data_IF_110941713986
#
_entry.id   IF_110941713986
#
_cell.length_a   1.000
_cell.length_b   1.000
_cell.length_c   1.000
_cell.angle_alpha   90.00
_cell.angle_beta   90.00
_cell.angle_gamma   90.00
#
_symmetry.space_group_name_H-M   'P 1'
#
loop_
_entity.id
_entity.type
_entity.pdbx_description
1 polymer ?
#
# COMPACT_ATOMS: atom_id res chain seq x y z
N UNK A 1 -2.20 10.63 15.63
CA UNK A 1 -1.16 10.17 16.19
C UNK A 1 -1.06 8.74 15.56
N UNK A 2 0.26 8.60 15.66
CA UNK A 2 1.04 7.66 15.03
C UNK A 2 0.40 6.31 15.77
N UNK A 3 0.27 5.37 15.07
CA UNK A 3 -0.20 3.96 15.72
C UNK A 3 0.68 3.28 16.08
N UNK A 4 0.67 2.21 16.85
CA UNK A 4 1.28 0.94 17.47
C UNK A 4 2.07 0.01 16.60
N UNK A 5 3.47 0.22 16.77
CA UNK A 5 3.66 -1.38 15.83
C UNK A 5 4.11 -2.56 16.39
N UNK A 6 3.49 -3.31 15.62
CA UNK A 6 3.76 -4.91 16.32
C UNK A 6 4.44 -5.46 15.58
N UNK A 7 5.37 -6.12 15.81
CA UNK A 7 6.48 -6.84 14.67
C UNK A 7 7.30 -7.75 15.08
N UNK A 8 7.72 -9.33 15.05
CA UNK A 8 8.89 -10.13 15.46
C UNK A 8 9.80 -9.26 14.54
N UNK A 9 11.39 -10.30 15.26
CA UNK A 9 12.25 -9.37 14.89
C UNK A 9 13.68 -10.80 15.51
N UNK A 10 14.12 -11.76 14.84
CA UNK A 10 14.94 -12.62 15.09
C UNK A 10 16.01 -11.82 14.87
N UNK A 11 17.08 -11.76 16.37
CA UNK A 11 18.59 -11.78 16.45
C UNK A 11 19.14 -12.88 16.52
N UNK A 12 20.66 -13.14 15.48
CA UNK A 12 21.12 -13.76 15.67
C UNK A 12 21.70 -13.44 17.20
N UNK A 13 22.23 -12.31 17.62
CA UNK A 13 23.16 -12.37 19.17
C UNK A 13 22.44 -11.09 19.96
N UNK A 14 22.52 -11.31 21.30
CA UNK A 14 21.78 -10.15 22.48
C UNK A 14 22.23 -8.87 21.56
N UNK A 15 21.53 -8.20 20.85
CA UNK A 15 21.87 -6.49 20.03
C UNK A 15 20.41 -5.76 21.03
N UNK A 16 21.03 -4.14 19.92
CA UNK A 16 19.77 -3.46 19.98
C UNK A 16 19.16 -3.00 18.94
N UNK A 17 17.76 -3.20 18.84
CA UNK A 17 17.28 -2.76 17.66
C UNK A 17 16.77 -1.21 17.45
N UNK A 18 17.32 -0.46 17.03
CA UNK A 18 16.72 0.92 17.15
C UNK A 18 15.98 1.34 15.64
N UNK A 19 14.63 2.10 15.98
CA UNK A 19 13.66 2.13 15.12
C UNK A 19 13.44 3.70 15.19
N UNK A 20 12.80 4.23 13.81
CA UNK A 20 13.01 5.68 13.87
C UNK A 20 11.35 5.69 13.59
N UNK A 21 10.35 7.00 13.85
CA UNK A 21 9.64 7.02 13.14
C UNK A 21 9.76 9.01 12.20
N UNK A 22 9.71 8.88 11.25
CA UNK A 22 10.43 10.09 10.40
C UNK A 22 8.96 10.65 9.77
N UNK A 23 9.14 11.57 9.00
CA UNK A 23 8.57 12.19 8.07
C UNK A 23 9.38 12.61 6.94
N UNK A 24 8.60 13.60 6.18
CA UNK A 24 9.70 14.41 5.19
C UNK A 24 9.40 15.80 5.87
N UNK A 25 10.19 16.62 5.40
CA UNK A 25 10.22 18.18 5.51
C UNK A 25 9.23 18.93 4.61
N UNK A 26 9.03 18.38 3.37
CA UNK A 26 8.22 18.55 2.68
C UNK A 26 6.95 18.00 2.45
N UNK A 27 5.70 18.11 3.16
CA UNK A 27 4.20 17.63 3.10
C UNK A 27 4.02 16.57 2.01
N UNK A 28 4.50 16.70 1.00
CA UNK A 28 4.46 16.03 -0.50
C UNK A 28 5.39 14.84 -0.81
N UNK A 29 6.34 15.14 -0.11
CA UNK A 29 7.70 14.11 -0.08
C UNK A 29 7.75 12.95 0.40
N UNK A 30 7.93 11.96 -0.34
CA UNK A 30 8.49 10.40 0.13
C UNK A 30 9.77 10.16 0.82
N UNK A 31 10.26 11.27 1.02
CA UNK A 31 12.38 10.98 1.83
C UNK A 31 11.63 11.61 3.84
N UNK A 32 12.23 10.10 3.92
CA UNK A 32 12.35 10.56 5.69
C UNK A 32 13.26 11.21 6.06
N UNK A 33 13.47 12.67 5.96
CA UNK A 33 14.92 13.18 6.28
C UNK A 33 14.86 13.98 7.54
N UNK A 34 13.20 14.00 8.12
CA UNK A 34 12.70 14.37 9.19
C UNK A 34 12.62 13.28 10.39
N UNK A 35 13.72 13.17 11.50
CA UNK A 35 13.43 12.36 12.45
C UNK A 35 12.17 12.42 13.41
N UNK A 36 11.36 12.24 13.63
CA UNK A 36 10.07 12.84 14.56
C UNK A 36 10.06 12.05 16.21
N UNK A 37 10.20 10.51 16.20
CA UNK A 37 10.80 9.92 17.40
C UNK A 37 11.41 9.06 17.14
N UNK A 38 11.98 8.53 18.32
CA UNK A 38 12.99 7.12 18.18
C UNK A 38 13.17 6.18 19.47
N UNK A 39 13.28 5.26 19.00
CA UNK A 39 12.41 3.74 20.45
C UNK A 39 13.92 3.32 20.07
N UNK A 40 14.18 2.80 21.10
CA UNK A 40 15.35 1.66 21.37
C UNK A 40 14.70 0.23 21.82
N UNK A 41 15.23 -0.76 21.72
CA UNK A 41 14.87 -2.04 22.33
C UNK A 41 16.09 -2.88 22.23
N UNK A 42 16.36 -3.18 22.95
CA UNK A 42 17.44 -4.32 23.38
C UNK A 42 16.78 -5.77 23.59
N UNK A 43 17.02 -6.32 22.42
CA UNK A 43 17.06 -7.82 21.91
C UNK A 43 17.73 -8.91 22.88
N UNK A 44 17.01 -9.68 22.96
CA UNK A 44 17.71 -11.22 22.63
C UNK A 44 17.96 -12.29 22.08
N UNK A 45 18.66 -13.24 22.09
CA UNK A 45 19.20 -14.01 21.23
C UNK A 45 17.81 -14.56 20.58
N UNK A 46 17.54 -15.14 19.44
CA UNK A 46 16.29 -15.16 18.62
C UNK A 46 15.08 -14.48 18.40
N UNK A 47 13.76 -15.11 18.46
CA UNK A 47 12.91 -14.26 18.44
C UNK A 47 12.29 -13.26 19.35
N UNK A 48 12.40 -12.27 19.17
CA UNK A 48 11.86 -11.00 20.05
C UNK A 48 10.57 -10.56 19.49
N UNK A 49 9.46 -10.47 20.16
CA UNK A 49 8.46 -9.27 19.95
C UNK A 49 8.41 -7.97 20.32
N UNK A 50 8.23 -6.99 19.30
CA UNK A 50 8.52 -6.00 19.43
C UNK A 50 6.91 -4.47 19.53
N UNK A 51 7.01 -3.92 20.22
CA UNK A 51 6.09 -3.03 20.44
C UNK A 51 5.93 -1.81 20.46
N UNK A 52 6.35 -1.40 19.02
CA UNK A 52 6.69 0.05 19.10
C UNK A 52 5.47 1.18 19.25
N UNK A 53 5.49 1.87 20.50
CA UNK A 53 4.56 3.07 20.59
C UNK A 53 5.01 4.26 20.57
N UNK A 54 5.40 5.45 19.83
CA UNK A 54 6.27 6.03 19.28
C UNK A 54 5.44 7.79 19.97
N UNK A 55 4.22 7.35 20.46
CA UNK A 55 3.36 8.45 21.00
C UNK A 55 3.45 10.01 20.46
N UNK A 56 3.45 9.86 19.22
CA UNK A 56 3.51 10.84 18.32
C UNK A 56 2.29 11.26 17.15
N UNK A 57 2.02 12.37 17.22
CA UNK A 57 0.59 13.20 16.43
C UNK A 57 1.27 14.13 15.80
N UNK A 58 0.97 13.72 14.27
CA UNK A 58 0.99 14.73 13.29
C UNK A 58 0.01 15.73 13.53
N UNK A 59 0.30 17.30 13.39
CA UNK A 59 -0.66 18.73 13.22
C UNK A 59 -2.15 18.34 11.94
N UNK A 60 -0.73 17.79 10.75
CA UNK A 60 -1.87 17.32 9.17
C UNK A 60 -1.42 16.10 9.18
N UNK A 61 -2.14 15.77 7.80
CA UNK A 61 -1.72 14.33 6.68
C UNK A 61 -0.75 14.83 6.19
N UNK A 62 0.68 13.33 6.46
CA UNK A 62 1.48 13.49 5.37
C UNK A 62 1.86 12.07 5.86
N UNK A 63 3.12 11.99 4.72
CA UNK A 63 3.76 10.39 4.60
C UNK A 63 4.90 10.29 6.06
N UNK A 64 4.49 9.15 6.95
CA UNK A 64 5.18 8.65 7.79
C UNK A 64 5.98 7.48 7.55
N UNK A 65 7.00 7.51 7.90
CA UNK A 65 8.16 6.15 7.71
C UNK A 65 8.74 5.60 9.00
N UNK A 66 8.59 4.28 9.00
CA UNK A 66 9.05 3.82 10.04
C UNK A 66 10.22 3.10 9.35
N UNK A 67 11.42 3.61 10.62
CA UNK A 67 12.88 3.02 9.55
C UNK A 67 13.43 2.48 10.65
N UNK A 68 14.15 1.50 10.44
CA UNK A 68 14.61 0.25 11.07
C UNK A 68 16.09 0.17 10.77
N UNK A 69 16.75 1.31 11.83
CA UNK A 69 18.49 1.57 11.63
C UNK A 69 18.99 0.10 11.27
N UNK A 70 20.18 0.32 10.08
CA UNK A 70 21.49 -0.85 10.37
C UNK A 70 21.37 -1.41 10.97
N UNK A 71 21.24 -3.15 11.32
CA UNK A 71 21.82 -3.47 12.23
C UNK A 71 21.93 -5.22 11.41
N UNK A 72 23.50 -5.83 11.43
CA UNK A 72 23.16 -6.96 10.67
C UNK A 72 23.25 -7.99 11.73
N UNK A 73 23.22 -8.13 13.09
CA UNK A 73 22.66 -9.21 13.62
C UNK A 73 20.94 -9.35 13.98
N UNK A 74 20.09 -8.74 12.92
CA UNK A 74 18.73 -8.71 12.71
C UNK A 74 18.31 -9.31 11.42
N UNK A 75 17.24 -10.26 11.84
CA UNK A 75 16.34 -10.57 10.58
C UNK A 75 15.10 -10.08 10.90
N UNK A 76 14.21 -9.57 9.73
CA UNK A 76 12.55 -9.45 10.26
C UNK A 76 11.75 -9.85 9.13
N UNK A 77 10.36 -10.57 9.67
CA UNK A 77 9.93 -11.51 8.72
C UNK A 77 9.08 -10.75 7.58
N UNK A 78 9.01 -10.98 6.30
CA UNK A 78 8.25 -10.32 4.86
C UNK A 78 7.29 -10.88 4.84
N UNK A 79 5.81 -9.83 4.77
CA UNK A 79 4.82 -10.57 4.12
C UNK A 79 4.61 -10.87 2.51
N UNK A 80 4.48 -11.95 1.83
CA UNK A 80 3.96 -11.74 0.34
C UNK A 80 3.06 -10.46 -0.08
N UNK A 81 2.09 -10.29 1.29
CA UNK A 81 0.73 -9.76 0.87
C UNK A 81 1.19 -8.11 0.56
N UNK A 82 0.44 -7.33 -0.80
CA UNK A 82 0.57 -6.26 -0.95
C UNK A 82 -0.49 -5.52 -0.85
N UNK A 83 -0.45 -4.32 0.45
CA UNK A 83 -0.72 -3.57 0.38
C UNK A 83 -1.09 -1.89 0.21
N UNK A 84 -2.27 -1.92 -0.80
CA UNK A 84 -1.94 -0.50 -1.70
C UNK A 84 -1.83 0.97 -0.58
N UNK A 85 -0.77 1.60 -0.78
CA UNK A 85 -0.49 2.52 -0.37
C UNK A 85 0.92 2.40 1.13
N UNK A 86 0.82 1.44 1.26
CA UNK A 86 2.12 0.50 1.80
C UNK A 86 3.18 -0.13 1.10
N UNK A 87 4.41 1.07 1.44
CA UNK A 87 5.60 0.78 0.69
C UNK A 87 6.97 0.49 1.52
N UNK A 88 7.86 -0.92 1.27
CA UNK A 88 8.70 -0.78 1.56
C UNK A 88 9.75 -0.56 1.19
N UNK A 89 10.15 0.25 1.71
CA UNK A 89 12.17 0.72 0.82
C UNK A 89 13.13 0.47 1.72
N UNK A 90 14.21 -0.06 0.33
CA UNK A 90 15.50 -0.33 1.29
C UNK A 90 16.52 0.67 1.04
N UNK A 91 17.05 1.24 1.90
CA UNK A 91 18.14 1.75 1.47
C UNK A 91 19.36 1.73 1.56
N UNK A 92 20.14 1.24 0.50
CA UNK A 92 21.12 0.46 0.06
C UNK A 92 22.20 1.27 -1.11
N UNK A 93 23.12 1.27 -0.30
CA UNK A 93 23.94 1.80 -1.20
C UNK A 93 25.03 0.80 -1.82
N UNK A 94 25.06 0.50 -3.63
CA UNK A 94 25.43 -0.28 -3.75
C UNK A 94 26.43 0.90 -4.97
N UNK A 95 28.07 0.64 -4.54
CA UNK A 95 28.93 0.99 -5.47
C UNK A 95 29.10 0.54 -6.47
N UNK A 96 28.41 -0.48 -7.08
CA UNK A 96 28.54 -0.90 -8.31
C UNK A 96 27.30 -0.72 -9.54
N UNK A 97 26.44 0.02 -8.65
CA UNK A 97 25.42 0.68 -9.39
C UNK A 97 25.61 2.35 -10.13
N UNK A 98 25.59 2.39 -11.03
CA UNK A 98 26.30 3.97 -11.81
C UNK A 98 25.91 5.29 -11.01
N UNK A 99 24.80 5.66 -11.05
CA UNK A 99 24.46 6.91 -10.61
C UNK A 99 24.04 6.63 -8.95
N UNK A 100 23.32 6.01 -9.01
CA UNK A 100 22.61 5.92 -7.26
C UNK A 100 23.67 5.27 -6.32
N UNK A 101 23.79 4.50 -6.58
CA UNK A 101 25.13 3.82 -5.82
C UNK A 101 26.32 3.91 -5.43
N UNK A 102 26.81 4.76 -6.24
CA UNK A 102 28.24 5.63 -6.49
C UNK A 102 28.06 6.50 -5.41
N UNK A 103 27.30 7.02 -4.98
CA UNK A 103 27.25 8.18 -4.60
C UNK A 103 27.66 8.65 -3.12
N UNK A 104 28.21 8.64 -2.27
CA UNK A 104 27.92 8.75 -1.13
C UNK A 104 27.53 10.46 -0.47
N UNK A 105 26.53 11.02 -0.18
CA UNK A 105 26.33 12.55 -0.11
C UNK A 105 27.38 12.49 0.81
N UNK A 106 27.67 13.77 0.06
CA UNK A 106 28.77 14.71 0.84
C UNK A 106 28.05 14.87 2.51
N UNK A 107 28.72 15.68 3.29
CA UNK A 107 28.45 15.70 4.91
C UNK A 107 27.68 17.02 4.62
N UNK A 108 25.99 16.81 4.86
CA UNK A 108 25.57 17.82 5.27
C UNK A 108 24.47 18.23 4.03
N UNK A 109 24.21 17.11 3.58
CA UNK A 109 23.51 16.68 2.20
C UNK A 109 22.39 15.72 2.61
N UNK A 110 21.30 16.50 2.13
CA UNK A 110 19.34 16.16 2.61
C UNK A 110 19.69 14.49 1.91
N UNK A 111 19.08 13.87 2.24
CA UNK A 111 18.63 12.30 1.85
C UNK A 111 17.58 12.71 0.28
N UNK A 112 17.17 14.14 0.05
CA UNK A 112 16.44 14.12 -1.22
C UNK A 112 16.96 14.17 -2.34
N UNK A 113 18.42 14.90 -2.03
CA UNK A 113 19.09 15.44 -3.20
C UNK A 113 19.90 14.11 -4.14
N UNK A 114 19.89 13.05 -3.00
CA UNK A 114 20.35 11.94 -3.67
C UNK A 114 19.73 10.72 -3.93
N UNK A 115 18.33 11.12 -4.01
CA UNK A 115 16.86 9.66 -4.49
C UNK A 115 17.89 8.45 -4.41
N UNK A 116 18.51 8.29 -3.17
CA UNK A 116 18.96 6.75 -3.28
C UNK A 116 17.96 5.84 -2.87
N UNK A 117 17.44 6.12 -3.92
CA UNK A 117 16.22 4.75 -3.66
C UNK A 117 16.70 3.67 -4.66
N UNK A 118 16.90 2.71 -3.30
CA UNK A 118 17.10 1.33 -3.74
C UNK A 118 16.34 1.00 -4.70
N UNK A 119 16.80 0.09 -6.05
CA UNK A 119 16.19 -0.37 -7.15
C UNK A 119 15.08 -1.70 -6.21
N UNK A 120 15.43 -1.81 -5.62
CA UNK A 120 14.37 -2.89 -4.71
C UNK A 120 13.69 -2.23 -3.61
N UNK A 121 12.51 -1.27 -4.27
CA UNK A 121 10.96 -1.26 -3.52
C UNK A 121 10.37 -2.51 -3.41
N UNK A 122 10.27 -2.76 -2.14
CA UNK A 122 9.25 -3.85 -1.47
C UNK A 122 9.99 -5.07 -2.33
N UNK A 123 11.58 -5.83 -1.61
CA UNK A 123 11.93 -6.26 -2.06
C UNK A 123 11.14 -7.42 -2.86
N UNK A 124 10.85 -8.34 -3.77
CA UNK A 124 10.18 -9.38 -4.59
C UNK A 124 8.85 -9.09 -4.00
N UNK A 125 8.39 -7.92 -4.06
CA UNK A 125 7.11 -7.79 -3.97
C UNK A 125 6.39 -8.04 -2.46
N UNK A 126 7.52 -8.17 -1.40
CA UNK A 126 6.98 -8.45 -0.16
C UNK A 126 7.10 -7.10 0.92
N UNK A 127 6.26 -6.51 1.53
CA UNK A 127 6.24 -5.88 2.73
C UNK A 127 7.27 -6.52 4.31
N UNK A 128 7.65 -5.90 4.91
CA UNK A 128 8.05 -6.12 6.39
C UNK A 128 6.08 -6.85 6.90
N UNK A 129 6.42 -7.76 7.51
CA UNK A 129 5.36 -8.32 8.27
C UNK A 129 5.19 -7.55 9.80
N UNK A 130 3.87 -6.40 9.22
CA UNK A 130 3.81 -5.68 11.08
C UNK A 130 2.38 -5.71 11.33
N UNK A 131 1.87 -5.29 12.47
CA UNK A 131 0.59 -5.00 12.27
C UNK A 131 0.62 -3.74 13.20
N UNK A 132 -0.26 -2.87 13.14
CA UNK A 132 -0.68 -1.70 13.63
C UNK A 132 -2.30 -1.73 14.58
N UNK A 133 -1.86 -0.68 15.65
CA UNK A 133 -3.02 -0.92 16.77
C UNK A 133 -3.25 0.84 17.25
N UNK A 134 -3.91 1.48 16.40
CA UNK A 134 -5.45 0.97 16.14
C UNK A 134 -5.02 0.38 14.40
N UNK A 135 -5.74 -0.32 13.81
CA UNK A 135 -5.58 -0.54 12.40
C UNK A 135 -5.86 0.61 11.62
N UNK A 136 -4.91 0.73 10.54
CA UNK A 136 -5.06 1.90 9.36
C UNK A 136 -6.06 1.89 8.69
N UNK A 137 -6.72 3.54 9.71
CA UNK A 137 -8.21 3.75 8.83
C UNK A 137 -8.17 4.47 7.49
N UNK A 138 -7.03 4.62 7.14
CA UNK A 138 -6.80 5.26 5.49
C UNK A 138 -7.38 4.54 4.35
N UNK A 139 -8.16 2.73 4.80
CA UNK A 139 -8.23 2.25 3.91
C UNK A 139 -9.94 2.38 3.57
N UNK A 140 -10.58 3.43 3.84
CA UNK A 140 -12.16 3.31 4.04
C UNK A 140 -12.93 3.41 3.01
N UNK A 141 -14.01 3.01 2.42
CA UNK A 141 -14.84 3.40 1.31
C UNK A 141 -14.86 5.38 1.05
N UNK A 142 -14.59 5.61 1.76
CA UNK A 142 -15.10 7.02 1.32
C UNK A 142 -13.82 7.73 -0.15
N UNK A 143 -12.51 6.63 0.40
CA UNK A 143 -11.76 7.26 -0.23
C UNK A 143 -12.42 7.04 -1.83
N UNK A 144 -13.51 6.08 -2.03
CA UNK A 144 -13.64 5.63 -3.47
C UNK A 144 -14.54 7.51 -3.98
N UNK A 145 -14.71 7.86 -3.24
CA UNK A 145 -15.54 9.83 -3.74
C UNK A 145 -14.63 10.70 -3.82
N UNK A 146 -13.49 10.51 -3.60
CA UNK A 146 -12.62 11.74 -3.32
C UNK A 146 -11.83 11.92 -4.89
N UNK A 147 -12.10 10.65 -5.86
CA UNK A 147 -11.58 11.56 -7.22
C UNK A 147 -10.16 11.36 -7.53
N UNK A 148 -9.38 10.50 -6.33
CA UNK A 148 -8.10 10.63 -6.88
C UNK A 148 -7.75 9.09 -6.80
N UNK A 149 -7.23 8.77 -8.18
CA UNK A 149 -6.93 7.17 -9.03
C UNK A 149 -5.46 6.43 -8.24
N UNK A 150 -5.03 7.14 -7.42
CA UNK A 150 -3.39 6.75 -7.22
C UNK A 150 -3.40 7.66 -5.76
N UNK A 151 -2.71 6.92 -4.76
CA UNK A 151 -2.06 7.25 -3.73
C UNK A 151 -1.43 8.46 -3.84
N UNK A 152 -2.19 9.73 -2.69
CA UNK A 152 -1.35 11.44 -2.88
C UNK A 152 -2.06 11.83 -1.42
N UNK A 153 -0.49 12.33 -0.54
CA UNK A 153 -0.90 12.46 0.60
C UNK A 153 -1.69 11.61 2.06
N UNK A 154 -2.69 10.47 0.86
CA UNK A 154 -3.02 9.43 1.62
C UNK A 154 -3.21 8.11 0.57
N UNK A 155 -3.98 7.53 1.00
CA UNK A 155 -4.22 5.96 0.43
C UNK A 155 -4.95 5.97 -0.90
N UNK A 156 -5.95 6.66 -0.65
CA UNK A 156 -7.22 7.29 -1.36
C UNK A 156 -7.79 6.15 -1.97
N UNK A 157 -7.40 4.83 -1.37
CA UNK A 157 -7.85 4.03 -1.87
C UNK A 157 -9.10 2.81 -1.04
N UNK A 158 -10.06 2.12 -1.18
CA UNK A 158 -10.37 1.27 -0.28
C UNK A 158 -9.92 0.15 -0.71
N UNK A 159 -9.85 -0.40 0.95
CA UNK A 159 -8.80 -2.15 1.05
C UNK A 159 -9.58 -2.78 1.79
N UNK A 160 -9.89 -4.01 1.34
CA UNK A 160 -10.53 -4.96 2.33
C UNK A 160 -9.47 -5.51 3.51
N UNK A 161 -10.03 -6.37 4.40
CA UNK A 161 -9.25 -6.76 5.18
C UNK A 161 -8.47 -8.36 5.05
N UNK A 162 -7.54 -8.71 5.50
CA UNK A 162 -6.94 -9.65 4.98
C UNK A 162 -7.86 -10.76 4.98
N UNK A 163 -8.53 -11.05 6.03
CA UNK A 163 -8.64 -12.05 7.05
C UNK A 163 -10.50 -11.88 5.90
N UNK A 164 -10.98 -11.10 5.24
CA UNK A 164 -12.17 -11.04 4.37
C UNK A 164 -12.42 -12.23 3.69
N UNK A 165 -13.25 -13.19 3.97
CA UNK A 165 -13.41 -14.21 3.10
C UNK A 165 -14.42 -14.26 1.74
N UNK A 166 -14.79 -12.61 1.62
CA UNK A 166 -15.85 -12.54 1.10
C UNK A 166 -16.22 -11.42 0.52
N UNK A 167 -14.84 -10.35 0.28
CA UNK A 167 -14.62 -9.41 0.06
C UNK A 167 -15.71 -8.12 -0.67
N UNK A 168 -16.16 -7.32 -0.47
CA UNK A 168 -17.20 -6.52 -1.32
C UNK A 168 -17.50 -5.39 -0.53
N UNK A 169 -17.82 -4.23 -1.93
CA UNK A 169 -17.53 -3.23 -1.67
C UNK A 169 -19.30 -2.56 -2.26
N UNK A 170 -20.23 -1.89 -1.27
CA UNK A 170 -21.66 -1.60 -1.75
C UNK A 170 -21.28 -0.16 -1.97
N UNK A 171 -22.50 0.17 -3.26
CA UNK A 171 -22.05 1.41 -3.29
C UNK A 171 -23.84 1.84 -3.70
N UNK A 172 -24.67 2.51 -2.51
CA UNK A 172 -25.79 2.75 -2.86
C UNK A 172 -26.27 4.68 -2.62
N UNK A 173 -27.30 4.79 -3.09
CA UNK A 173 -27.59 5.82 -3.60
C UNK A 173 -29.07 6.07 -2.79
N UNK A 174 -29.48 7.21 -2.97
CA UNK A 174 -31.08 7.55 -2.97
C UNK A 174 -32.10 7.46 -3.94
N UNK A 175 -32.56 6.34 -3.72
CA UNK A 175 -33.68 6.08 -4.73
C UNK A 175 -33.09 5.30 -5.46
N UNK A 176 -34.49 4.58 -6.95
CA UNK A 176 -33.92 4.07 -7.79
C UNK A 176 -33.44 4.46 -8.97
N UNK A 177 -32.31 4.62 -9.68
CA UNK A 177 -31.84 5.68 -10.51
C UNK A 177 -31.13 4.66 -12.33
N UNK A 178 -31.60 4.76 -12.97
CA UNK A 178 -31.67 4.20 -14.19
C UNK A 178 -30.08 4.19 -14.17
N UNK A 179 -28.99 3.11 -14.73
CA UNK A 179 -27.58 3.03 -14.62
C UNK A 179 -26.90 2.44 -16.37
N UNK A 180 -26.40 2.88 -16.93
CA UNK A 180 -25.50 2.28 -18.56
C UNK A 180 -24.53 2.30 -18.12
N UNK A 181 -23.25 2.51 -17.24
CA UNK A 181 -21.83 2.27 -17.29
C UNK A 181 -21.86 2.49 -15.71
N UNK A 182 -20.74 1.25 -15.49
CA UNK A 182 -19.81 1.26 -14.80
C UNK A 182 -18.43 0.99 -14.68
N UNK A 183 -17.58 2.01 -13.68
CA UNK A 183 -16.29 2.35 -14.67
C UNK A 183 -15.84 2.19 -13.03
N UNK A 184 -14.64 1.02 -13.02
CA UNK A 184 -13.94 0.86 -12.07
C UNK A 184 -12.29 0.82 -11.84
N UNK A 185 -11.74 2.00 -11.11
CA UNK A 185 -10.11 1.88 -11.04
C UNK A 185 -9.80 1.13 -9.73
N UNK A 186 -8.83 0.08 -10.37
CA UNK A 186 -7.63 -0.40 -9.66
C UNK A 186 -6.94 -0.23 -9.15
N UNK A 187 -5.82 -0.67 -8.22
CA UNK A 187 -4.67 -0.11 -8.32
C UNK A 187 -3.95 -0.72 -9.12
N UNK A 188 -2.94 0.13 -9.31
CA UNK A 188 -1.86 0.48 -10.49
C UNK A 188 -0.58 0.32 -9.90
N UNK A 189 -0.53 0.07 -8.17
CA UNK A 189 0.74 0.01 -7.81
C UNK A 189 1.73 0.91 -8.19
N UNK A 190 0.99 2.25 -7.85
CA UNK A 190 2.25 3.60 -8.29
C UNK A 190 2.81 4.12 -7.35
N UNK A 191 2.65 3.12 -5.99
CA UNK A 191 3.65 3.40 -4.99
C UNK A 191 4.69 2.42 -4.95
N UNK A 192 5.16 1.62 -6.34
CA UNK A 192 6.04 0.89 -6.25
C UNK A 192 6.62 1.59 -7.94
N UNK A 193 8.12 2.13 -7.58
CA UNK A 193 8.58 2.63 -9.12
C UNK A 193 8.87 1.81 -10.31
N UNK A 194 8.02 2.36 -11.39
CA UNK A 194 8.37 1.12 -12.50
C UNK A 194 9.20 2.18 -13.93
N UNK A 195 10.29 3.58 -13.19
CA UNK A 195 10.60 4.04 -14.15
C UNK A 195 11.76 3.68 -14.93
N UNK A 196 12.16 2.41 -13.61
CA UNK A 196 13.76 1.57 -14.33
C UNK A 196 13.50 0.24 -14.75
N UNK A 197 14.44 0.16 -15.52
CA UNK A 197 14.67 -1.92 -16.12
C UNK A 197 15.08 -2.45 -14.01
N UNK A 198 15.78 -1.75 -14.01
CA UNK A 198 16.10 -2.23 -12.38
C UNK A 198 15.36 -2.51 -11.17
N UNK A 199 13.90 -2.00 -11.46
CA UNK A 199 13.05 -2.35 -10.64
C UNK A 199 12.32 -3.38 -10.92
N UNK A 200 12.71 -4.56 -11.88
CA UNK A 200 11.70 -5.31 -12.56
C UNK A 200 10.07 -4.42 -12.28
N UNK A 201 9.89 -5.35 -14.08
CA UNK A 201 8.46 -4.89 -14.35
C UNK A 201 7.53 -6.49 -14.39
N UNK A 202 6.48 -6.22 -14.23
CA UNK A 202 5.50 -7.12 -14.11
C UNK A 202 5.13 -7.74 -15.69
N UNK A 203 5.65 -9.10 -15.83
CA UNK A 203 5.71 -9.47 -17.13
C UNK A 203 3.83 -9.57 -18.09
N UNK A 204 3.27 -9.83 -16.85
CA UNK A 204 1.70 -9.82 -17.29
C UNK A 204 0.52 -8.91 -16.76
N UNK A 205 0.20 -9.29 -15.73
CA UNK A 205 -0.85 -8.46 -14.84
C UNK A 205 -0.49 -7.73 -13.22
N UNK A 206 -0.58 -6.47 -13.44
CA UNK A 206 -0.24 -5.92 -12.42
C UNK A 206 -0.94 -6.81 -11.05
N UNK A 207 -0.34 -6.87 -9.86
CA UNK A 207 -0.24 -7.95 -8.58
C UNK A 207 -1.54 -7.51 -8.20
N UNK A 208 -2.10 -6.46 -7.89
CA UNK A 208 -2.41 -5.48 -7.11
C UNK A 208 -3.95 -5.38 -7.75
N UNK A 209 -3.97 -5.88 -9.40
CA UNK A 209 -5.23 -5.82 -10.12
C UNK A 209 -6.27 -7.08 -9.86
N UNK A 210 -7.45 -7.42 -10.05
CA UNK A 210 -8.05 -8.47 -9.55
C UNK A 210 -8.54 -8.69 -10.74
N UNK A 211 -8.18 -10.14 -11.32
CA UNK A 211 -8.51 -11.21 -12.32
C UNK A 211 -10.43 -11.36 -12.68
N UNK A 212 -10.67 -11.97 -11.38
CA UNK A 212 -12.06 -11.91 -11.56
C UNK A 212 -12.47 -11.25 -10.75
N UNK A 213 -13.98 -11.01 -10.82
CA UNK A 213 -15.15 -9.98 -10.03
C UNK A 213 -16.33 -10.18 -10.68
N UNK A 214 -17.65 -10.03 -9.39
CA UNK A 214 -18.69 -10.12 -10.12
C UNK A 214 -19.64 -8.54 -9.32
N UNK A 215 -20.44 -7.95 -10.47
CA UNK A 215 -20.96 -6.85 -9.69
C UNK A 215 -22.15 -7.12 -9.86
N UNK A 216 -23.18 -7.20 -9.44
CA UNK A 216 -24.81 -7.52 -8.90
C UNK A 216 -25.85 -6.12 -8.29
N UNK A 217 -26.92 -5.91 -9.13
CA UNK A 217 -27.65 -4.47 -8.72
C UNK A 217 -28.21 -4.92 -6.89
N UNK A 218 -28.81 -4.14 -6.76
CA UNK A 218 -29.70 -4.10 -5.44
C UNK A 218 -30.74 -5.52 -5.17
N UNK A 219 -31.22 -6.12 -6.26
CA UNK A 219 -32.25 -7.16 -6.23
C UNK A 219 -31.02 -8.33 -6.06
N UNK A 220 -29.57 -8.36 -6.09
CA UNK A 220 -29.15 -9.79 -6.18
C UNK A 220 -28.67 -9.83 -7.89
N UNK A 221 -29.14 -8.92 -8.88
CA UNK A 221 -29.59 -10.02 -10.59
C UNK A 221 -27.85 -9.47 -10.55
N UNK A 222 -26.99 -10.01 -11.38
CA UNK A 222 -25.65 -10.14 -11.92
C UNK A 222 -25.87 -9.42 -12.91
N UNK A 223 -24.55 -8.63 -13.48
CA UNK A 223 -24.93 -7.47 -14.19
C UNK A 223 -23.23 -7.98 -15.16
N UNK A 224 -22.69 -8.29 -14.07
CA UNK A 224 -21.16 -8.56 -14.87
C UNK A 224 -20.65 -9.74 -14.23
N UNK A 225 -20.10 -11.01 -14.81
CA UNK A 225 -18.81 -11.72 -14.29
C UNK A 225 -17.82 -11.68 -15.08
N UNK A 226 -16.69 -10.70 -14.51
CA UNK A 226 -15.57 -10.43 -15.38
C UNK A 226 -14.22 -11.63 -15.30
N UNK A 227 -14.39 -12.54 -15.97
CA UNK A 227 -13.01 -13.57 -15.67
C UNK A 227 -11.56 -12.94 -16.74
N UNK A 228 -10.28 -13.67 -15.66
CA UNK A 228 -9.19 -13.10 -16.67
C UNK A 228 -9.22 -11.62 -16.85
N UNK A 229 -9.82 -10.57 -15.51
CA UNK A 229 -9.20 -9.32 -16.36
C UNK A 229 -7.81 -9.03 -15.85
N UNK A 230 -7.22 -8.36 -16.73
CA UNK A 230 -6.05 -7.75 -16.70
C UNK A 230 -5.76 -6.19 -16.81
N UNK A 231 -6.53 -5.61 -16.75
CA UNK A 231 -6.82 -3.75 -17.10
C UNK A 231 -7.08 -3.29 -15.53
N UNK A 232 -6.51 -2.03 -15.38
CA UNK A 232 -6.87 -1.44 -14.08
C UNK A 232 -7.81 -0.50 -14.11
N UNK A 233 -7.97 -0.13 -15.49
CA UNK A 233 -9.35 0.84 -15.71
C UNK A 233 -10.24 -0.18 -16.52
N UNK A 234 -11.20 -0.24 -15.96
CA UNK A 234 -12.56 -1.37 -16.41
C UNK A 234 -13.66 0.16 -16.78
N UNK A 235 -14.26 -0.14 -18.07
CA UNK A 235 -15.53 0.49 -18.68
C UNK A 235 -16.06 -0.38 -18.99
N UNK A 236 -17.24 -0.22 -17.91
CA UNK A 236 -18.46 -1.62 -18.33
C UNK A 236 -19.68 -1.11 -18.63
N UNK A 237 -20.23 -1.65 -19.93
CA UNK A 237 -21.39 -0.55 -20.19
C UNK A 237 -22.37 -1.82 -20.94
N UNK A 238 -23.73 -1.57 -19.92
CA UNK A 238 -25.05 -2.20 -19.98
C UNK A 238 -25.29 -2.22 -21.13
N UNK A 239 -26.19 -3.58 -21.65
CA UNK A 239 -26.46 -4.05 -23.01
C UNK A 239 -27.92 -2.98 -23.19
N UNK A 240 -28.58 -3.12 -22.01
CA UNK A 240 -29.54 -2.43 -21.87
C UNK A 240 -29.68 -1.53 -20.13
N UNK A 241 -29.46 -0.43 -19.99
CA UNK A 241 -29.73 0.32 -18.74
C UNK A 241 -30.61 -0.21 -17.44
N UNK A 242 -29.85 -0.96 -16.54
CA UNK A 242 -31.11 -1.00 -15.52
C UNK A 242 -31.18 -0.24 -14.78
N UNK A 243 -32.21 -0.19 -14.05
CA UNK A 243 -32.68 0.44 -13.00
C UNK A 243 -32.76 -0.26 -11.62
N UNK A 244 -31.25 0.73 -10.58
CA UNK A 244 -31.39 -0.40 -9.06
C UNK A 244 -30.99 1.28 -8.00
N UNK A 245 -30.91 1.00 -6.79
CA UNK A 245 -30.47 1.79 -5.94
C UNK A 245 -29.00 1.99 -5.52
N UNK A 246 -28.57 0.19 -5.72
CA UNK A 246 -27.32 -0.09 -5.40
C UNK A 246 -26.45 -1.32 -6.48
N UNK A 247 -25.57 -1.29 -6.62
CA UNK A 247 -23.98 -2.25 -7.09
C UNK A 247 -23.01 -2.73 -5.81
N UNK A 248 -23.29 -3.80 -5.63
CA UNK A 248 -22.26 -4.63 -5.32
C UNK A 248 -21.13 -5.02 -6.11
N UNK A 249 -20.09 -4.82 -5.53
CA UNK A 249 -18.73 -5.56 -6.46
C UNK A 249 -18.17 -6.66 -5.46
N UNK A 250 -18.54 -7.53 -5.64
CA UNK A 250 -17.61 -8.65 -5.27
C UNK A 250 -16.38 -9.37 -5.52
N UNK A 251 -15.33 -8.84 -4.96
CA UNK A 251 -13.80 -10.00 -5.33
C UNK A 251 -13.60 -11.03 -5.20
N UNK A 252 -13.71 -11.70 -6.28
CA UNK A 252 -12.98 -13.31 -6.48
C UNK A 252 -11.70 -13.37 -6.36
N UNK A 253 -11.02 -13.71 -7.83
CA UNK A 253 -9.93 -13.77 -7.44
C UNK A 253 -8.91 -12.74 -7.89
N UNK A 254 -7.80 -12.48 -7.29
CA UNK A 254 -6.53 -11.83 -7.42
C UNK A 254 -6.00 -11.99 -8.78
N UNK A 255 -4.86 -10.89 -9.10
CA UNK A 255 -3.90 -11.23 -10.07
C UNK A 255 -2.22 -11.92 -9.26
N UNK A 256 -2.12 -11.44 -8.07
CA UNK A 256 -1.57 -11.74 -6.88
C UNK A 256 -1.81 -12.12 -5.85
N UNK A 257 -0.60 -12.28 -4.66
CA UNK A 257 -1.72 -12.36 -3.14
C UNK A 257 -1.52 -11.41 -2.81
N UNK A 258 -2.81 -10.51 -2.73
CA UNK A 258 -3.10 -9.21 -2.65
C UNK A 258 -4.40 -8.90 -2.30
N UNK A 259 -4.77 -8.07 -1.28
CA UNK A 259 -6.14 -7.67 -0.77
C UNK A 259 -7.03 -6.97 -1.48
N UNK A 260 -8.14 -7.87 -1.70
CA UNK A 260 -8.93 -6.47 -2.88
C UNK A 260 -8.95 -4.78 -2.41
N UNK A 261 -8.50 -4.31 -3.74
CA UNK A 261 -8.54 -2.96 -3.30
C UNK A 261 -9.09 -1.92 -4.83
N UNK A 262 -9.78 -0.90 -4.32
CA UNK A 262 -9.93 0.21 -5.27
C UNK A 262 -9.68 1.16 -5.03
N UNK A 263 -9.50 2.21 -6.08
CA UNK A 263 -9.09 3.63 -6.21
C UNK A 263 -10.08 4.36 -6.78
N UNK A 264 -11.47 3.86 -7.12
CA UNK A 264 -12.70 4.67 -7.93
C UNK A 264 -13.66 3.95 -8.23
N UNK A 265 -14.91 4.70 -8.45
CA UNK A 265 -16.18 3.62 -8.59
C UNK A 265 -16.48 4.83 -9.45
N UNK A 266 -17.47 4.89 -10.46
CA UNK A 266 -18.34 5.38 -11.04
C UNK A 266 -19.57 4.65 -11.70
N UNK A 267 -20.72 5.40 -11.33
CA UNK A 267 -21.62 4.91 -12.42
C UNK A 267 -22.74 5.81 -12.95
N UNK A 268 -23.05 5.78 -14.50
CA UNK A 268 -23.55 6.76 -14.98
C UNK A 268 -24.82 5.95 -15.92
#
# INVERSE_FOLDING_TARGET
>A
RAPVVRMNVKADNATRLVMELRSSSKSENYTPDTIDAVLEFDLKKDENEIVADFSYSYATPRYAFICLMKNPEISVPMSGRLVTGLTAVYNYINPAVSNFGKQVPPEGIGVEEFEFWCPKRRPESKNIAMSFAPPLASFNSENLRNSYYRPYIGTNAWVAAFDDARPEVCFKWNGRKQIKTIILYFDTDTDQAMETVQMGHFDACVPTCYREYIIRNSEGKELYHITGNHQTLNVLELDQPVTTDAIYVNFVRPCGDVCPGLMGVYVC
#
